data_IF_953029746804
#
_entry.id   IF_953029746804
#
_cell.length_a   1.000
_cell.length_b   1.000
_cell.length_c   1.000
_cell.angle_alpha   90.00
_cell.angle_beta   90.00
_cell.angle_gamma   90.00
#
_symmetry.space_group_name_H-M   'P 1'
#
loop_
_entity.id
_entity.type
_entity.pdbx_description
1 polymer ?
#
# COMPACT_ATOMS: atom_id res chain seq x y z
N UNK A 1 -11.60 5.85 -9.02
CA UNK A 1 -11.19 4.35 -9.25
C UNK A 1 -10.12 3.73 -9.08
N UNK A 2 -9.48 4.01 -11.08
CA UNK A 2 -8.00 2.95 -11.35
C UNK A 2 -7.17 3.64 -10.47
N UNK A 3 -6.46 4.69 -10.15
CA UNK A 3 -5.82 5.14 -8.84
C UNK A 3 -5.59 4.51 -7.52
N UNK A 4 -6.76 4.19 -6.98
CA UNK A 4 -7.20 3.21 -5.62
C UNK A 4 -6.47 1.98 -6.12
N UNK A 5 -7.09 1.42 -6.93
CA UNK A 5 -6.60 0.05 -7.82
C UNK A 5 -4.73 -0.09 -8.07
N UNK A 6 -4.09 1.29 -8.86
CA UNK A 6 -3.32 1.20 -8.44
C UNK A 6 -2.33 1.18 -7.36
N UNK A 7 -2.78 2.25 -7.00
CA UNK A 7 -2.03 2.11 -5.26
C UNK A 7 -2.57 0.96 -4.41
N UNK A 8 -3.41 -0.12 -4.75
CA UNK A 8 -3.94 -1.53 -4.22
C UNK A 8 -2.61 -2.04 -4.61
N UNK A 9 -2.63 -2.02 -5.90
CA UNK A 9 -1.50 -3.35 -6.49
C UNK A 9 0.49 -2.73 -6.32
N UNK A 10 0.26 -1.63 -5.87
CA UNK A 10 1.94 -1.12 -5.48
C UNK A 10 2.09 -1.28 -3.84
N UNK A 11 0.80 -1.46 -3.11
CA UNK A 11 0.64 -2.04 -1.67
C UNK A 11 1.26 -3.24 -1.74
N UNK A 12 0.22 -4.30 -2.33
CA UNK A 12 0.51 -5.69 -2.68
C UNK A 12 2.26 -5.71 -3.11
N UNK A 13 2.56 -5.42 -4.17
CA UNK A 13 3.95 -5.34 -4.45
C UNK A 13 5.00 -5.18 -3.28
N UNK A 14 4.94 -4.15 -2.79
CA UNK A 14 5.75 -3.51 -1.36
C UNK A 14 5.35 -4.68 -0.35
N UNK A 15 4.44 -5.31 -0.10
CA UNK A 15 3.85 -6.36 0.68
C UNK A 15 4.63 -7.96 0.64
N UNK A 16 4.48 -7.51 -0.44
CA UNK A 16 5.46 -9.34 -0.90
C UNK A 16 6.74 -9.28 -0.68
N UNK A 17 7.58 -8.06 -1.16
CA UNK A 17 8.98 -8.03 -1.27
C UNK A 17 9.81 -7.18 -0.20
N UNK A 18 9.23 -6.59 -0.19
CA UNK A 18 9.39 -5.61 0.78
C UNK A 18 9.17 -5.18 2.72
N UNK A 19 9.70 -4.39 3.03
CA UNK A 19 10.05 -4.19 4.76
C UNK A 19 8.75 -3.40 5.18
N UNK A 20 8.27 -3.49 6.59
CA UNK A 20 7.13 -2.18 6.64
C UNK A 20 7.57 -1.12 6.87
N UNK A 21 8.96 -0.49 6.51
CA UNK A 21 9.13 0.69 7.08
C UNK A 21 8.74 1.46 5.63
N UNK A 22 9.06 0.99 4.44
CA UNK A 22 8.51 0.86 3.35
C UNK A 22 7.41 1.25 2.79
N UNK A 23 6.40 0.51 3.46
CA UNK A 23 4.76 1.10 3.74
C UNK A 23 4.85 2.07 4.31
N UNK A 24 4.88 2.53 5.52
CA UNK A 24 5.24 3.65 5.63
C UNK A 24 5.56 5.14 5.05
N UNK A 25 6.72 4.99 4.62
CA UNK A 25 7.70 6.26 3.55
C UNK A 25 6.55 6.04 2.57
N UNK A 26 5.89 5.21 1.79
CA UNK A 26 5.22 5.38 0.78
C UNK A 26 3.56 6.40 1.13
N UNK A 27 3.34 5.52 2.30
CA UNK A 27 2.07 6.01 2.90
C UNK A 27 2.29 7.32 3.19
N UNK A 28 3.19 8.18 3.36
CA UNK A 28 3.63 10.04 3.63
C UNK A 28 3.74 10.14 2.79
N UNK A 29 4.27 9.54 1.46
CA UNK A 29 4.62 10.05 0.10
C UNK A 29 2.87 10.34 -0.56
N UNK A 30 2.37 9.27 -0.26
CA UNK A 30 1.02 9.81 -1.21
C UNK A 30 -0.20 10.28 -0.10
N UNK A 31 0.05 10.82 1.19
CA UNK A 31 -0.53 12.04 1.83
C UNK A 31 -0.17 13.30 1.93
N UNK A 32 1.65 13.49 1.57
CA UNK A 32 2.18 14.74 1.12
C UNK A 32 1.68 15.29 -0.21
N UNK A 33 1.79 14.41 -1.22
CA UNK A 33 1.37 14.49 -2.53
C UNK A 33 0.29 14.80 -2.53
N UNK A 34 -0.78 13.88 -1.82
CA UNK A 34 -2.18 14.36 -2.34
C UNK A 34 -2.82 16.15 -1.26
N UNK A 35 -2.33 16.26 -0.79
CA UNK A 35 -2.12 17.62 0.52
C UNK A 35 -1.71 18.84 -0.40
N UNK A 36 -0.26 18.46 -0.88
CA UNK A 36 0.05 19.07 -2.03
C UNK A 36 -0.62 19.89 -3.35
N UNK A 37 -1.16 18.36 -3.86
CA UNK A 37 -2.09 18.35 -4.89
C UNK A 37 -3.14 19.36 -4.96
N UNK A 38 -4.13 19.26 -3.20
CA UNK A 38 -5.48 19.87 -2.97
C UNK A 38 -4.98 20.81 -2.12
N UNK A 39 -4.17 21.44 -1.76
CA UNK A 39 -3.60 22.64 -1.65
C UNK A 39 -3.64 23.57 -2.77
N UNK A 40 -3.10 23.51 -3.66
CA UNK A 40 -2.84 24.16 -4.88
C UNK A 40 -4.04 24.48 -5.93
N UNK A 41 -5.05 23.00 -5.63
CA UNK A 41 -6.13 23.05 -6.04
C UNK A 41 -7.25 24.30 -5.99
N UNK A 42 -8.95 23.22 -6.60
CA UNK A 42 -9.72 24.60 -5.51
C UNK A 42 -9.91 24.32 -4.22
N UNK A 43 -9.19 24.07 -3.42
CA UNK A 43 -9.18 23.81 -1.77
C UNK A 43 -8.71 22.27 -1.37
N UNK A 44 -9.00 22.47 0.01
CA UNK A 44 -9.24 21.00 1.00
C UNK A 44 -10.47 21.15 1.38
N UNK A 45 -11.42 20.22 1.09
CA UNK A 45 -12.32 20.08 1.33
C UNK A 45 -13.15 18.59 2.04
N UNK A 46 -14.32 18.23 3.06
CA UNK A 46 -14.05 16.97 3.54
C UNK A 46 -13.99 15.73 2.21
N UNK A 47 -14.86 15.89 0.67
CA UNK A 47 -14.33 14.95 -0.13
C UNK A 47 -13.14 14.61 -0.15
N UNK A 48 -12.12 15.66 -0.24
CA UNK A 48 -10.78 15.69 -0.82
C UNK A 48 -10.54 14.59 0.50
N UNK A 49 -10.27 15.08 1.55
CA UNK A 49 -10.18 13.91 2.78
C UNK A 49 -10.60 12.83 2.82
N UNK A 50 -11.83 12.61 2.42
CA UNK A 50 -12.40 11.11 1.51
C UNK A 50 -11.67 10.16 1.01
N UNK A 51 -11.15 11.03 -0.10
CA UNK A 51 -10.15 10.43 -1.24
C UNK A 51 -9.31 10.27 -0.71
N UNK A 52 -8.32 11.12 -0.08
CA UNK A 52 -7.19 11.23 0.36
C UNK A 52 -7.13 9.12 1.50
N UNK A 53 -8.39 9.70 2.04
CA UNK A 53 -8.66 8.11 2.88
C UNK A 53 -8.70 7.51 1.97
N UNK A 54 -9.32 7.20 1.18
CA UNK A 54 -9.48 5.94 0.30
C UNK A 54 -8.29 5.40 -0.72
N UNK A 55 -7.74 6.11 -0.91
CA UNK A 55 -5.98 6.18 -1.64
C UNK A 55 -4.96 5.50 -0.46
N UNK A 56 -5.15 5.74 0.60
CA UNK A 56 -4.58 5.11 2.00
C UNK A 56 -5.33 3.77 2.18
N UNK A 57 -6.35 4.05 2.41
CA UNK A 57 -6.58 2.36 2.81
C UNK A 57 -6.69 1.66 1.45
N UNK A 58 -6.46 1.92 0.01
CA UNK A 58 -6.50 0.87 -0.91
C UNK A 58 -4.78 0.42 -1.03
N UNK A 59 -4.20 1.06 -0.45
CA UNK A 59 -2.63 1.08 -0.55
C UNK A 59 -1.98 0.02 0.82
N UNK A 60 -2.75 0.33 1.89
CA UNK A 60 -2.56 -0.50 3.35
C UNK A 60 -3.63 -1.65 3.14
N UNK A 61 -4.38 -2.17 2.04
CA UNK A 61 -5.05 -3.34 1.89
C UNK A 61 -3.92 -3.88 1.35
N UNK A 62 -3.85 -3.68 0.31
CA UNK A 62 -2.85 -4.23 -0.66
C UNK A 62 -1.33 -4.96 -0.05
N UNK A 63 -0.77 -4.17 0.76
CA UNK A 63 -0.17 -4.61 1.38
C UNK A 63 0.05 -5.97 2.87
N UNK A 64 -0.90 -5.54 2.78
CA UNK A 64 -1.07 -6.72 3.68
C UNK A 64 -1.86 -7.98 3.37
N UNK A 65 -2.54 -8.06 1.71
CA UNK A 65 -2.80 -9.27 1.17
C UNK A 65 -1.59 -9.64 0.61
N UNK A 66 -0.32 -8.05 -0.06
CA UNK A 66 1.19 -8.99 -0.81
C UNK A 66 1.69 -9.93 1.04
N UNK A 67 1.53 -8.99 1.80
CA UNK A 67 2.29 -9.73 3.47
C UNK A 67 1.60 -11.02 3.29
N UNK A 68 0.48 -11.30 3.36
CA UNK A 68 0.03 -12.53 4.08
C UNK A 68 0.51 -13.60 2.92
N UNK A 69 0.39 -13.29 1.53
CA UNK A 69 0.75 -14.27 0.25
C UNK A 69 1.80 -14.06 0.68
N UNK A 70 2.78 -13.46 0.70
CA UNK A 70 4.29 -13.71 0.76
C UNK A 70 4.83 -14.69 1.66
N UNK A 71 4.29 -14.41 3.41
CA UNK A 71 4.45 -15.53 4.48
C UNK A 71 3.71 -16.93 3.96
N UNK A 72 3.05 -16.57 3.21
CA UNK A 72 2.36 -18.22 2.54
C UNK A 72 3.27 -19.14 2.07
N UNK A 73 3.80 -18.33 1.04
CA UNK A 73 4.56 -18.79 -0.03
C UNK A 73 6.34 -19.19 0.87
N UNK A 74 7.10 -18.08 1.73
CA UNK A 74 7.85 -18.46 2.69
C UNK A 74 7.60 -19.95 3.13
N UNK A 75 6.47 -20.22 4.07
CA UNK A 75 6.38 -21.37 4.87
C UNK A 75 6.34 -22.44 4.21
N UNK A 76 5.62 -22.37 2.95
CA UNK A 76 5.59 -23.20 2.19
C UNK A 76 6.83 -24.38 1.99
N UNK A 77 7.64 -23.03 1.26
CA UNK A 77 8.73 -23.43 0.41
C UNK A 77 9.80 -23.99 1.75
N UNK A 78 9.72 -23.72 2.83
CA UNK A 78 10.89 -24.10 3.39
C UNK A 78 10.35 -25.72 4.27
N UNK A 79 8.77 -25.96 4.31
CA UNK A 79 8.24 -27.10 4.98
C UNK A 79 8.63 -28.16 3.31
N UNK A 80 8.92 -27.73 1.97
CA UNK A 80 9.29 -28.25 1.05
C UNK A 80 11.18 -28.83 0.63
N UNK A 81 11.61 -27.81 1.64
CA UNK A 81 13.22 -28.30 1.36
C UNK A 81 13.03 -29.77 2.48
N UNK A 82 13.83 -30.55 2.26
CA UNK A 82 14.03 -32.01 2.29
C UNK A 82 15.67 -31.27 3.38
N UNK A 83 14.97 -31.43 5.18
CA UNK A 83 16.76 -31.28 5.75
C UNK A 83 17.78 -31.77 4.69
N UNK A 84 19.01 -31.29 5.14
CA UNK A 84 20.28 -32.13 4.96
C UNK A 84 20.11 -33.07 5.69
#
# INVERSE_FOLDING_TARGET
MLLAAVLFGVGLVIGWFYTMLIIVATSALILVGALLLFAFGPGLDMLHGLIVLGYLTAHQSGYLLGAYCGGHYEDKRNRQSPLP
#
